data_IF_899048937842
#
_entry.id   IF_899048937842
#
_cell.length_a   1.000
_cell.length_b   1.000
_cell.length_c   1.000
_cell.angle_alpha   90.00
_cell.angle_beta   90.00
_cell.angle_gamma   90.00
#
_symmetry.space_group_name_H-M   'P 1'
#
loop_
_entity.id
_entity.type
_entity.pdbx_description
1 polymer ?
#
# COMPACT_ATOMS: atom_id res chain seq x y z
N UNK A 1 -33.52 27.54 14.69
CA UNK A 1 -34.71 26.27 15.65
C UNK A 1 -35.23 25.16 14.86
N UNK A 2 -35.22 25.03 13.77
CA UNK A 2 -35.61 23.97 12.64
C UNK A 2 -34.53 22.93 12.93
N UNK A 3 -33.17 22.85 12.88
CA UNK A 3 -32.44 21.93 13.83
C UNK A 3 -32.62 21.01 14.49
N UNK A 4 -33.93 21.03 15.83
CA UNK A 4 -33.81 20.62 16.71
C UNK A 4 -35.30 20.15 16.84
N UNK A 5 -36.26 20.68 15.93
CA UNK A 5 -37.39 20.38 15.68
C UNK A 5 -37.11 19.15 14.44
N UNK A 6 -36.75 19.11 13.28
CA UNK A 6 -36.55 18.37 12.50
C UNK A 6 -35.40 17.18 13.37
N UNK A 7 -34.48 16.91 14.37
CA UNK A 7 -33.75 15.97 14.74
C UNK A 7 -35.15 15.22 15.55
N UNK A 8 -35.79 15.78 16.56
CA UNK A 8 -36.98 15.58 17.20
C UNK A 8 -37.84 14.80 16.56
N UNK A 9 -38.69 15.08 15.38
CA UNK A 9 -39.12 14.62 13.94
C UNK A 9 -38.36 13.11 14.03
N UNK A 10 -37.71 13.23 13.46
CA UNK A 10 -36.75 11.94 12.89
C UNK A 10 -36.41 11.08 13.98
N UNK A 11 -36.31 11.59 15.08
CA UNK A 11 -36.15 10.62 16.55
C UNK A 11 -37.68 9.67 16.30
N UNK A 12 -38.58 10.66 16.04
CA UNK A 12 -39.97 10.35 16.77
C UNK A 12 -39.97 8.72 15.63
N UNK A 13 -39.40 8.86 14.18
CA UNK A 13 -39.23 8.21 12.95
C UNK A 13 -38.82 6.71 12.73
N UNK A 14 -37.44 6.96 13.49
CA UNK A 14 -36.53 6.36 13.43
C UNK A 14 -35.31 5.99 14.41
N UNK A 15 -36.27 6.68 15.56
CA UNK A 15 -35.21 6.58 16.71
C UNK A 15 -33.96 7.28 16.60
N UNK A 16 -32.81 7.06 17.61
CA UNK A 16 -31.88 7.26 17.66
C UNK A 16 -30.86 7.59 16.08
N UNK A 17 -30.99 6.67 15.32
CA UNK A 17 -30.57 7.37 13.69
C UNK A 17 -30.90 8.22 12.85
N UNK A 18 -32.97 7.84 13.15
CA UNK A 18 -33.57 9.28 12.97
C UNK A 18 -33.50 10.96 13.35
N UNK A 19 -33.07 10.56 14.75
CA UNK A 19 -32.77 11.91 14.98
C UNK A 19 -31.37 12.63 14.89
N UNK A 20 -30.05 11.84 13.98
CA UNK A 20 -28.67 11.76 13.79
C UNK A 20 -29.15 12.80 12.00
N UNK A 21 -30.24 12.20 11.68
CA UNK A 21 -29.97 12.40 10.30
C UNK A 21 -31.45 13.46 10.43
N UNK A 22 -32.33 14.01 10.82
CA UNK A 22 -32.98 14.65 11.26
C UNK A 22 -32.12 16.29 11.74
N UNK A 23 -31.41 16.14 12.38
CA UNK A 23 -30.57 17.23 13.28
C UNK A 23 -29.50 17.85 11.65
N UNK A 24 -29.18 16.73 10.76
CA UNK A 24 -28.61 17.55 9.66
C UNK A 24 -29.44 17.92 8.85
N UNK A 25 -30.38 17.15 8.42
CA UNK A 25 -31.28 18.08 7.63
C UNK A 25 -31.84 19.45 8.13
N UNK A 26 -32.36 19.29 9.16
CA UNK A 26 -32.47 20.82 9.77
C UNK A 26 -31.60 21.85 9.92
N UNK A 27 -29.98 21.05 10.00
CA UNK A 27 -28.94 22.19 10.15
C UNK A 27 -28.59 22.66 8.52
N UNK A 28 -29.15 22.15 7.26
CA UNK A 28 -29.06 22.64 5.98
C UNK A 28 -30.02 23.35 5.83
N UNK A 29 -31.03 23.56 6.50
CA UNK A 29 -32.36 24.69 5.95
C UNK A 29 -32.66 25.52 7.31
N UNK A 30 -31.30 25.73 8.74
CA UNK A 30 -31.76 26.38 9.32
C UNK A 30 -30.24 27.68 8.73
N UNK A 31 -29.80 26.91 7.80
CA UNK A 31 -28.51 27.81 7.50
C UNK A 31 -28.65 28.38 6.05
N UNK A 32 -29.67 28.95 5.48
CA UNK A 32 -30.06 29.38 4.06
C UNK A 32 -29.69 30.95 4.30
N UNK A 33 -28.89 31.63 5.06
CA UNK A 33 -28.35 32.80 5.27
C UNK A 33 -27.20 33.29 5.46
N UNK A 34 -26.03 32.40 5.56
CA UNK A 34 -24.61 32.88 5.82
C UNK A 34 -23.92 31.35 4.46
N UNK A 35 -23.63 32.13 3.40
CA UNK A 35 -23.02 31.82 2.25
C UNK A 35 -21.30 31.46 2.14
N UNK A 36 -21.08 32.00 3.11
CA UNK A 36 -19.06 31.71 3.82
C UNK A 36 -18.88 30.66 4.42
N UNK A 37 -19.88 29.97 5.18
CA UNK A 37 -18.96 28.53 6.26
C UNK A 37 -19.56 27.12 5.41
N UNK A 38 -20.71 27.18 4.34
CA UNK A 38 -20.97 26.29 3.32
C UNK A 38 -19.75 25.84 2.27
N UNK A 39 -19.04 27.13 1.65
CA UNK A 39 -17.59 26.90 0.87
C UNK A 39 -16.70 26.66 1.91
N UNK A 40 -16.47 26.81 3.25
CA UNK A 40 -15.25 26.51 3.95
C UNK A 40 -15.60 25.01 4.23
N UNK A 41 -16.81 24.30 4.22
CA UNK A 41 -17.06 23.10 4.86
C UNK A 41 -17.15 21.86 3.35
N UNK A 42 -17.33 22.60 2.61
CA UNK A 42 -17.39 22.05 1.28
C UNK A 42 -15.80 22.05 0.84
N UNK A 43 -14.82 23.03 0.82
CA UNK A 43 -13.73 22.69 0.33
C UNK A 43 -12.85 22.15 1.53
N UNK A 44 -12.97 21.96 2.76
CA UNK A 44 -12.77 21.00 3.37
C UNK A 44 -12.70 19.51 3.18
N UNK A 45 -13.61 19.33 2.39
CA UNK A 45 -14.05 17.95 2.51
C UNK A 45 -13.95 17.53 1.21
N UNK A 46 -13.24 18.49 0.36
CA UNK A 46 -12.29 18.23 -0.93
C UNK A 46 -10.96 19.11 -0.64
N UNK A 47 -10.33 18.57 0.46
CA UNK A 47 -8.91 18.58 0.53
C UNK A 47 -8.01 17.86 1.55
N UNK A 48 -8.89 16.71 1.54
CA UNK A 48 -7.66 15.30 1.78
C UNK A 48 -6.24 16.30 1.48
N UNK A 49 -5.65 17.09 3.15
CA UNK A 49 -4.43 17.75 3.41
C UNK A 49 -3.38 16.57 3.10
N UNK A 50 -2.91 16.23 1.74
CA UNK A 50 -1.78 14.91 1.87
C UNK A 50 -0.27 15.44 2.36
N UNK A 51 -0.12 15.40 3.81
CA UNK A 51 1.33 16.11 4.29
C UNK A 51 2.08 15.27 3.62
N UNK A 52 3.54 16.02 3.40
CA UNK A 52 4.65 15.53 2.77
C UNK A 52 5.15 14.48 4.02
N UNK A 53 4.90 14.30 5.10
CA UNK A 53 4.86 13.02 6.11
C UNK A 53 3.80 11.68 6.05
N UNK A 54 3.23 11.48 5.12
CA UNK A 54 2.18 10.79 5.03
C UNK A 54 3.02 9.36 4.06
N UNK A 55 2.97 8.07 4.23
CA UNK A 55 3.21 7.08 3.52
C UNK A 55 3.45 6.88 2.43
N UNK A 56 2.33 7.59 1.82
CA UNK A 56 1.56 7.75 0.35
C UNK A 56 2.53 8.22 -0.34
N UNK A 57 3.34 9.13 0.16
CA UNK A 57 3.90 9.99 -0.62
C UNK A 57 5.53 9.38 -0.65
N UNK A 58 6.19 9.19 0.60
CA UNK A 58 7.48 7.81 0.41
C UNK A 58 6.87 7.08 -0.04
N UNK A 59 5.95 6.09 -0.04
CA UNK A 59 5.49 5.23 -1.15
C UNK A 59 6.00 5.45 -3.04
N UNK A 60 5.93 6.66 -3.37
CA UNK A 60 5.43 7.55 -4.32
C UNK A 60 6.62 7.84 -5.17
N UNK A 61 7.80 8.57 -3.61
CA UNK A 61 8.91 9.25 -3.75
C UNK A 61 10.00 7.82 -3.60
N UNK A 62 9.70 6.72 -3.23
CA UNK A 62 10.87 5.57 -3.82
C UNK A 62 10.47 4.55 -4.87
N UNK A 63 9.20 4.89 -5.57
CA UNK A 63 8.84 4.18 -7.07
C UNK A 63 9.27 4.81 -7.77
N UNK A 64 9.38 6.50 -7.74
CA UNK A 64 10.18 7.30 -8.51
C UNK A 64 11.85 7.07 -8.44
N UNK A 65 12.27 6.44 -7.74
CA UNK A 65 13.74 6.35 -7.46
C UNK A 65 14.08 5.00 -7.99
N UNK A 66 13.07 3.94 -7.92
CA UNK A 66 13.23 2.37 -8.34
C UNK A 66 12.88 3.05 -9.87
N UNK A 67 11.66 3.29 -10.65
CA UNK A 67 11.82 3.91 -11.81
C UNK A 67 12.71 4.85 -12.71
N UNK A 68 13.68 5.30 -11.98
CA UNK A 68 14.34 6.12 -12.64
C UNK A 68 15.92 5.89 -12.60
N UNK A 69 16.32 4.20 -11.91
CA UNK A 69 17.37 3.60 -11.64
C UNK A 69 18.43 3.49 -12.79
N UNK A 70 17.32 3.02 -13.71
CA UNK A 70 18.31 3.16 -14.74
C UNK A 70 18.59 3.88 -16.03
N UNK A 71 17.28 5.25 -15.83
CA UNK A 71 17.63 6.17 -16.58
C UNK A 71 16.63 6.54 -17.72
N UNK A 72 15.78 5.54 -18.10
CA UNK A 72 14.91 5.24 -18.92
C UNK A 72 13.35 5.57 -18.14
N UNK A 73 12.91 6.30 -18.09
CA UNK A 73 11.38 6.09 -17.45
C UNK A 73 10.45 5.58 -18.35
N UNK A 74 9.93 3.88 -17.89
CA UNK A 74 9.11 3.64 -18.51
C UNK A 74 7.47 3.77 -18.15
N UNK A 75 6.68 4.60 -19.53
CA UNK A 75 5.57 5.06 -19.47
C UNK A 75 4.65 3.73 -18.81
N UNK A 76 5.02 2.93 -18.94
CA UNK A 76 4.62 1.56 -18.15
C UNK A 76 4.45 1.74 -16.80
N UNK A 77 5.73 1.70 -16.28
CA UNK A 77 5.46 1.65 -14.81
C UNK A 77 5.28 2.95 -14.24
N UNK A 78 5.06 3.71 -14.62
CA UNK A 78 4.40 5.60 -14.49
C UNK A 78 2.94 5.21 -14.20
N UNK A 79 2.13 4.19 -15.48
CA UNK A 79 0.75 4.46 -15.67
C UNK A 79 0.47 2.67 -14.27
N UNK A 80 1.43 2.12 -14.42
CA UNK A 80 0.92 1.32 -13.08
C UNK A 80 1.10 1.53 -11.70
N UNK A 81 1.94 2.72 -11.71
CA UNK A 81 2.30 3.13 -10.33
C UNK A 81 0.57 4.12 -10.71
N UNK A 82 0.58 5.04 -11.34
CA UNK A 82 -0.97 5.86 -11.43
C UNK A 82 -2.17 5.05 -11.15
N UNK A 83 -2.38 3.77 -11.70
CA UNK A 83 -3.49 3.06 -11.77
C UNK A 83 -3.59 2.80 -10.03
N UNK A 84 -2.46 2.02 -9.47
CA UNK A 84 -2.24 1.49 -8.30
C UNK A 84 -2.76 2.05 -7.33
N UNK A 85 -2.93 3.58 -7.20
CA UNK A 85 -2.75 4.61 -6.55
C UNK A 85 -4.28 5.48 -6.39
N UNK A 86 -4.59 5.39 -7.79
CA UNK A 86 -6.43 5.31 -8.42
C UNK A 86 -6.92 4.31 -7.66
N UNK A 87 -6.81 3.36 -7.79
CA UNK A 87 -7.41 2.27 -7.11
C UNK A 87 -7.90 2.17 -5.85
N UNK A 88 -6.31 2.30 -5.22
CA UNK A 88 -6.33 1.83 -3.74
C UNK A 88 -7.31 3.51 -2.98
N UNK A 89 -6.56 4.48 -3.43
CA UNK A 89 -7.04 5.56 -2.49
C UNK A 89 -8.33 6.40 -3.33
N UNK A 90 -8.75 6.35 -4.44
CA UNK A 90 -9.65 7.25 -4.88
C UNK A 90 -8.94 7.71 -6.23
N UNK A 91 -9.53 8.45 -7.09
CA UNK A 91 -9.16 9.53 -7.94
C UNK A 91 -8.73 10.86 -7.09
N UNK A 92 -9.47 11.23 -6.18
CA UNK A 92 -8.95 12.97 -5.71
C UNK A 92 -7.90 12.69 -4.92
N UNK A 93 -8.12 11.65 -3.67
CA UNK A 93 -7.16 11.39 -3.31
C UNK A 93 -5.42 11.26 -3.96
N UNK A 94 -5.41 10.09 -5.37
CA UNK A 94 -3.71 9.97 -5.62
C UNK A 94 -4.18 11.22 -6.20
N UNK A 95 -4.91 12.27 -6.59
CA UNK A 95 -4.21 12.89 -7.61
C UNK A 95 -3.63 14.03 -6.38
N UNK A 96 -4.17 14.18 -5.49
CA UNK A 96 -3.35 15.26 -4.22
C UNK A 96 -2.21 14.48 -3.80
N UNK A 97 -1.92 12.98 -3.67
CA UNK A 97 -0.69 13.16 -3.48
C UNK A 97 0.59 13.29 -4.94
N UNK A 98 -0.35 13.02 -5.89
CA UNK A 98 0.49 13.02 -7.25
C UNK A 98 1.34 14.32 -7.08
N UNK A 99 0.12 15.53 -6.96
CA UNK A 99 0.44 16.91 -7.15
C UNK A 99 1.70 17.46 -5.73
N UNK A 100 1.49 17.03 -4.51
CA UNK A 100 2.42 17.67 -3.57
C UNK A 100 4.19 16.66 -3.86
N UNK A 101 3.65 15.17 -4.64
CA UNK A 101 4.91 14.32 -5.13
C UNK A 101 5.74 15.60 -5.39
N UNK A 102 5.09 15.90 -7.45
CA UNK A 102 5.89 16.91 -8.01
C UNK A 102 6.25 18.39 -7.00
N UNK A 103 4.99 18.85 -6.65
CA UNK A 103 6.15 19.94 -5.79
C UNK A 103 7.82 19.41 -4.95
N UNK A 104 7.33 18.38 -4.02
CA UNK A 104 8.14 18.35 -3.36
C UNK A 104 9.44 18.10 -3.82
N UNK A 105 9.05 17.32 -5.45
CA UNK A 105 10.60 16.70 -6.26
C UNK A 105 11.30 18.00 -7.15
N UNK A 106 10.74 18.92 -7.29
CA UNK A 106 10.89 20.00 -7.59
C UNK A 106 11.94 20.86 -6.98
N UNK A 107 11.53 20.40 -5.56
CA UNK A 107 12.34 21.63 -4.44
C UNK A 107 13.68 20.74 -3.60
N UNK A 108 13.30 19.76 -3.68
CA UNK A 108 14.49 18.94 -2.98
C UNK A 108 14.79 17.47 -4.02
N UNK A 109 16.30 17.13 -3.23
CA UNK A 109 16.87 15.26 -4.11
C UNK A 109 15.92 14.83 -2.79
N UNK A 110 15.22 13.81 -3.42
CA UNK A 110 14.52 12.23 -2.63
C UNK A 110 15.42 11.76 -2.37
N UNK A 111 15.92 11.63 -1.08
CA UNK A 111 16.93 10.35 -0.60
C UNK A 111 16.42 9.39 -0.34
N UNK A 112 16.46 7.88 -0.67
CA UNK A 112 16.14 6.67 -0.70
C UNK A 112 16.21 6.56 0.94
N UNK A 113 17.86 6.64 1.41
CA UNK A 113 18.16 6.35 2.88
C UNK A 113 17.25 7.48 4.00
N UNK A 114 16.77 8.51 3.56
CA UNK A 114 16.46 9.58 4.51
C UNK A 114 14.73 8.58 4.78
N UNK A 115 14.10 8.56 3.51
CA UNK A 115 13.02 7.96 3.50
C UNK A 115 12.57 6.75 4.00
N UNK A 116 13.58 5.78 4.55
CA UNK A 116 13.85 4.42 4.76
C UNK A 116 14.14 4.73 6.22
N UNK A 117 14.61 5.77 6.98
CA UNK A 117 15.18 5.91 8.01
C UNK A 117 13.65 6.49 9.24
N UNK A 118 13.22 7.22 8.07
CA UNK A 118 12.02 7.76 8.20
C UNK A 118 10.83 7.04 8.95
N UNK A 119 11.05 5.51 7.50
CA UNK A 119 9.28 4.50 7.24
C UNK A 119 9.97 3.64 8.64
N UNK A 120 11.02 2.97 8.87
CA UNK A 120 11.66 2.82 10.04
C UNK A 120 10.82 2.75 11.61
N UNK A 121 11.39 4.09 11.63
CA UNK A 121 10.79 4.81 13.10
C UNK A 121 8.70 4.53 13.14
N UNK A 122 8.18 4.52 11.95
CA UNK A 122 7.02 4.84 11.66
C UNK A 122 6.01 3.76 11.38
N UNK A 123 7.08 2.61 10.89
CA UNK A 123 5.88 1.06 10.31
C UNK A 123 6.92 0.19 10.92
N UNK A 124 5.92 -0.84 10.82
CA UNK A 124 6.42 -2.52 11.45
C UNK A 124 7.08 -3.17 10.18
N UNK A 125 7.34 -4.24 10.48
CA UNK A 125 8.30 -4.93 9.81
C UNK A 125 7.76 -5.19 8.56
N UNK A 126 6.63 -5.46 8.59
CA UNK A 126 4.99 -6.08 7.69
C UNK A 126 4.76 -5.15 6.63
N UNK A 127 4.68 -3.68 7.08
CA UNK A 127 4.45 -3.00 6.06
C UNK A 127 5.64 -2.79 5.50
N UNK A 128 7.15 -3.05 5.59
CA UNK A 128 8.24 -2.52 5.00
C UNK A 128 8.56 -3.71 3.84
N UNK A 129 7.87 -5.20 4.75
CA UNK A 129 7.91 -6.21 3.63
C UNK A 129 6.89 -6.06 2.39
N UNK A 130 5.69 -5.13 2.72
CA UNK A 130 4.82 -4.81 1.34
C UNK A 130 5.30 -3.55 0.42
N UNK A 131 5.94 -2.75 1.39
CA UNK A 131 7.05 -1.65 0.62
C UNK A 131 7.48 -2.08 -0.50
N UNK A 132 8.37 -3.23 0.11
CA UNK A 132 9.04 -3.88 -0.85
C UNK A 132 8.72 -4.96 -1.91
N UNK A 133 7.35 -5.52 -1.69
CA UNK A 133 7.14 -6.49 -3.13
C UNK A 133 5.95 -5.15 -3.64
N UNK A 134 5.75 -4.26 -3.36
CA UNK A 134 5.12 -3.49 -4.43
C UNK A 134 6.46 -2.89 -5.56
N UNK A 135 7.11 -2.35 -4.89
CA UNK A 135 8.38 -1.62 -5.66
C UNK A 135 8.69 -2.83 -6.44
N UNK A 136 8.81 -4.46 -6.64
CA UNK A 136 8.84 -5.43 -7.57
C UNK A 136 7.85 -5.06 -8.51
N UNK A 137 6.24 -5.02 -7.83
CA UNK A 137 5.60 -4.95 -9.02
C UNK A 137 5.28 -3.72 -9.99
N UNK A 138 6.15 -2.78 -9.24
CA UNK A 138 6.16 -1.74 -10.13
C UNK A 138 7.38 -2.00 -11.28
N UNK A 139 8.55 -2.28 -10.87
CA UNK A 139 10.01 -2.56 -12.03
C UNK A 139 9.21 -3.97 -12.81
N UNK A 140 8.40 -5.17 -12.38
CA UNK A 140 7.81 -5.96 -13.00
C UNK A 140 6.61 -5.43 -13.96
N UNK A 141 6.04 -4.27 -14.28
CA UNK A 141 5.11 -3.66 -14.92
C UNK A 141 4.91 -4.06 -16.22
N UNK A 142 6.28 -4.06 -16.77
CA UNK A 142 6.72 -4.19 -18.20
C UNK A 142 6.58 -5.13 -18.78
N UNK A 143 6.93 -6.31 -18.20
CA UNK A 143 7.20 -7.90 -18.10
C UNK A 143 8.82 -8.07 -18.25
N UNK A 144 9.96 -7.23 -17.85
CA UNK A 144 10.76 -7.95 -17.23
C UNK A 144 11.77 -6.66 -16.15
N UNK A 145 12.16 -7.57 -15.32
CA UNK A 145 12.91 -6.88 -14.11
C UNK A 145 14.15 -6.52 -14.69
N UNK A 146 14.92 -5.48 -14.58
CA UNK A 146 16.14 -4.91 -14.74
C UNK A 146 17.31 -5.35 -14.03
N UNK A 147 18.56 -5.41 -14.06
CA UNK A 147 19.10 -5.36 -12.90
C UNK A 147 19.23 -4.41 -12.21
N UNK A 148 19.24 -3.40 -13.23
CA UNK A 148 19.94 -2.10 -12.20
C UNK A 148 18.40 -2.08 -10.89
N UNK A 149 17.40 -2.13 -11.47
CA UNK A 149 16.35 -2.13 -10.54
C UNK A 149 16.47 -3.16 -9.51
N UNK A 150 16.62 -4.40 -9.60
CA UNK A 150 17.08 -5.11 -8.91
C UNK A 150 17.74 -4.70 -7.57
N UNK A 151 18.76 -3.85 -8.14
CA UNK A 151 19.91 -3.37 -7.43
C UNK A 151 19.43 -2.30 -6.50
N UNK A 152 18.78 -1.09 -7.01
CA UNK A 152 18.47 -0.06 -6.57
C UNK A 152 17.04 -0.59 -5.62
N UNK A 153 16.48 -1.81 -5.47
CA UNK A 153 15.35 -2.29 -4.75
C UNK A 153 15.76 -3.02 -3.33
N UNK A 154 17.20 -3.76 -3.93
CA UNK A 154 18.31 -4.25 -2.81
C UNK A 154 18.37 -3.32 -1.89
N UNK A 155 19.22 -1.72 -2.59
CA UNK A 155 19.74 -0.82 -1.61
C UNK A 155 18.20 -0.38 -0.88
N UNK A 156 17.50 -0.03 -1.38
CA UNK A 156 16.13 0.69 -0.64
C UNK A 156 15.82 -1.00 0.69
N UNK A 157 15.75 -1.99 0.37
CA UNK A 157 15.37 -2.80 1.27
C UNK A 157 16.87 -3.07 2.68
N UNK A 158 17.95 -2.71 2.42
CA UNK A 158 18.74 -2.30 3.25
C UNK A 158 18.21 -1.33 4.24
N UNK A 159 17.79 -0.04 3.61
CA UNK A 159 17.70 1.01 4.31
C UNK A 159 16.37 0.93 5.14
N UNK A 160 15.43 -0.18 4.64
CA UNK A 160 14.36 -0.74 5.59
C UNK A 160 14.75 -1.83 6.32
N UNK A 161 15.99 -1.84 6.37
CA UNK A 161 16.70 -2.89 7.05
C UNK A 161 15.62 -4.14 7.36
N UNK A 162 15.49 -4.66 5.87
CA UNK A 162 14.69 -5.86 5.55
C UNK A 162 16.01 -7.09 5.28
N UNK A 163 15.35 -8.12 6.05
CA UNK A 163 16.30 -9.28 6.05
C UNK A 163 16.95 -10.14 4.46
N UNK A 164 18.20 -10.46 4.24
CA UNK A 164 18.17 -11.23 2.88
C UNK A 164 17.32 -12.31 2.16
N UNK A 165 16.87 -12.94 3.76
CA UNK A 165 16.10 -14.13 3.23
C UNK A 165 14.62 -13.40 2.68
N UNK A 166 14.37 -12.47 3.55
CA UNK A 166 12.58 -11.65 2.99
C UNK A 166 13.09 -11.36 1.81
N UNK A 167 14.13 -10.76 1.23
CA UNK A 167 14.08 -9.79 0.27
C UNK A 167 14.22 -11.24 -0.96
N UNK A 168 14.97 -12.13 -0.72
CA UNK A 168 15.29 -13.02 -1.70
C UNK A 168 13.97 -14.11 -1.97
N UNK A 169 12.99 -14.05 -1.31
CA UNK A 169 11.44 -14.59 -1.21
C UNK A 169 10.73 -13.73 -1.87
N UNK A 170 10.53 -12.00 -1.31
CA UNK A 170 9.73 -11.34 -2.17
C UNK A 170 10.16 -11.20 -3.50
N UNK A 171 11.49 -11.50 -3.72
CA UNK A 171 12.33 -10.96 -5.61
C UNK A 171 11.90 -12.26 -6.22
N UNK A 172 11.66 -13.88 -5.81
CA UNK A 172 11.47 -14.66 -5.74
C UNK A 172 9.93 -14.72 -6.54
N UNK A 173 8.80 -13.64 -5.99
CA UNK A 173 7.63 -14.01 -6.70
C UNK A 173 7.17 -13.00 -7.59
N UNK A 174 8.44 -12.56 -8.37
CA UNK A 174 8.59 -12.09 -9.75
C UNK A 174 9.21 -12.32 -10.39
N UNK A 175 10.44 -13.14 -10.15
CA UNK A 175 11.70 -13.41 -10.99
C UNK A 175 11.52 -14.78 -10.97
N UNK A 176 10.98 -15.56 -11.87
CA UNK A 176 10.96 -16.86 -12.15
C UNK A 176 12.12 -17.59 -11.96
N UNK A 177 12.53 -18.84 -11.97
CA UNK A 177 13.77 -19.57 -11.91
C UNK A 177 13.26 -20.96 -11.30
N UNK A 178 14.03 -21.84 -11.63
CA UNK A 178 13.79 -23.07 -11.07
C UNK A 178 13.56 -23.34 -9.76
N UNK A 179 13.64 -22.89 -8.62
CA UNK A 179 13.81 -22.85 -7.03
C UNK A 179 12.77 -21.93 -6.69
N UNK A 180 12.08 -21.32 -7.37
CA UNK A 180 11.27 -19.99 -7.17
C UNK A 180 10.11 -20.55 -5.99
N UNK A 181 9.27 -21.33 -6.05
CA UNK A 181 8.64 -21.64 -4.79
C UNK A 181 9.44 -21.93 -3.86
N UNK A 182 10.13 -22.83 -3.54
CA UNK A 182 11.33 -23.25 -2.29
C UNK A 182 11.90 -21.65 -1.75
N UNK A 183 12.49 -20.91 -2.97
CA UNK A 183 12.77 -19.34 -2.05
C UNK A 183 11.73 -18.47 -1.55
N UNK A 184 10.23 -18.86 -2.07
CA UNK A 184 9.43 -17.95 -1.76
C UNK A 184 9.00 -18.66 -0.35
N UNK A 185 8.91 -19.48 0.30
CA UNK A 185 9.29 -20.17 1.61
C UNK A 185 9.82 -19.84 2.16
N UNK A 186 11.38 -19.31 1.89
CA UNK A 186 12.49 -19.30 2.63
C UNK A 186 13.26 -20.76 3.02
N UNK A 187 13.21 -21.33 1.75
CA UNK A 187 13.76 -23.15 2.15
C UNK A 187 14.62 -23.36 0.59
N UNK A 188 15.45 -24.41 1.48
CA UNK A 188 16.23 -25.16 -0.14
C UNK A 188 15.24 -25.76 -0.80
N UNK A 189 15.61 -26.47 -1.81
CA UNK A 189 15.00 -27.47 -2.42
C UNK A 189 15.10 -29.20 -1.83
N UNK A 190 16.78 -29.32 -1.30
CA UNK A 190 16.79 -30.35 -0.47
C UNK A 190 16.30 -30.24 0.98
N UNK A 191 15.48 -29.44 1.55
CA UNK A 191 14.37 -29.79 2.54
C UNK A 191 13.32 -31.03 2.26
N UNK A 192 13.14 -31.37 3.25
CA UNK A 192 12.16 -32.60 4.02
C UNK A 192 10.87 -31.59 3.55
N UNK A 193 10.07 -32.46 3.79
CA UNK A 193 8.04 -32.48 3.68
C UNK A 193 8.03 -32.16 4.70
N UNK A 194 8.32 -32.20 5.70
CA UNK A 194 8.13 -31.74 7.11
C UNK A 194 8.86 -30.32 7.27
N UNK A 195 10.02 -30.39 6.41
CA UNK A 195 10.26 -28.67 6.66
C UNK A 195 9.79 -27.85 5.58
N UNK A 196 8.94 -28.26 4.45
CA UNK A 196 8.44 -27.41 3.80
C UNK A 196 6.72 -26.98 4.21
N UNK A 197 6.07 -28.19 5.07
CA UNK A 197 4.75 -27.80 5.58
C UNK A 197 5.28 -26.64 7.06
N UNK A 198 6.20 -26.97 7.42
CA UNK A 198 6.65 -25.95 8.26
C UNK A 198 6.82 -24.89 8.19
N UNK A 199 7.76 -24.30 7.14
CA UNK A 199 8.13 -23.27 6.21
C UNK A 199 6.89 -22.63 5.81
N UNK A 200 5.42 -23.66 4.93
CA UNK A 200 4.72 -22.75 4.73
C UNK A 200 3.83 -22.44 5.71
N UNK A 201 3.48 -22.71 7.07
CA UNK A 201 2.75 -22.33 8.17
C UNK A 201 3.57 -20.93 8.75
N UNK A 202 4.62 -20.68 8.70
CA UNK A 202 5.39 -19.80 8.99
C UNK A 202 4.91 -18.53 8.27
N UNK A 203 5.50 -18.81 6.68
CA UNK A 203 5.10 -17.89 5.83
C UNK A 203 3.55 -17.25 5.57
N UNK A 204 3.04 -18.06 6.08
CA UNK A 204 1.11 -18.03 6.35
C UNK A 204 0.92 -17.32 6.92
N UNK A 205 1.50 -17.55 8.09
CA UNK A 205 1.66 -16.27 9.61
C UNK A 205 1.91 -15.24 9.13
N UNK A 206 3.27 -15.01 8.52
CA UNK A 206 4.08 -13.85 8.55
C UNK A 206 3.19 -13.01 7.54
N UNK A 207 2.68 -13.45 6.61
CA UNK A 207 1.86 -12.38 5.79
C UNK A 207 0.12 -12.65 5.12
N UNK A 208 -0.33 -13.33 6.80
CA UNK A 208 -2.05 -12.98 6.89
C UNK A 208 -2.40 -12.00 7.12
N UNK A 209 -3.63 -11.29 6.18
CA UNK A 209 -3.85 -10.39 6.07
C UNK A 209 -4.39 -9.77 7.80
N UNK A 210 -4.87 -10.55 8.84
CA UNK A 210 -5.27 -10.34 10.56
C UNK A 210 -3.64 -9.72 10.67
N UNK A 211 -2.75 -10.19 10.80
CA UNK A 211 -1.28 -9.24 11.11
C UNK A 211 -0.73 -8.38 10.58
N UNK A 212 -2.06 -7.43 9.82
CA UNK A 212 -1.46 -6.40 9.60
C UNK A 212 -2.63 -5.64 9.92
N UNK A 213 -2.23 -5.04 10.66
CA UNK A 213 -3.76 -3.99 11.49
C UNK A 213 -2.93 -2.68 10.87
N UNK A 214 -4.05 -2.50 9.99
CA UNK A 214 -3.72 -1.17 9.40
C UNK A 214 -5.18 -0.69 8.70
N UNK A 215 -5.30 0.24 8.81
CA UNK A 215 -6.07 1.50 7.95
C UNK A 215 -5.76 1.61 6.34
N UNK A 216 -4.42 1.46 6.00
CA UNK A 216 -3.91 1.87 4.66
C UNK A 216 -4.08 0.26 3.54
N UNK A 217 -5.06 0.52 2.85
CA UNK A 217 -5.38 -0.13 1.56
C UNK A 217 -4.53 -0.70 0.96
N UNK A 218 -3.79 0.02 0.95
CA UNK A 218 -2.10 -0.96 0.00
C UNK A 218 -1.67 -1.47 0.75
N UNK A 219 -1.43 -1.06 1.86
CA UNK A 219 -0.50 -2.08 2.69
C UNK A 219 -1.31 -3.91 3.16
N UNK A 220 -2.89 -3.43 2.81
CA UNK A 220 -3.64 -4.68 3.69
C UNK A 220 -3.51 -5.27 1.80
N UNK A 221 -3.96 -4.91 0.59
CA UNK A 221 -3.67 -5.38 -0.73
C UNK A 221 -2.32 -6.63 -1.17
N UNK A 222 -1.09 -5.40 -0.29
CA UNK A 222 0.14 -6.14 -0.68
C UNK A 222 0.71 -7.45 0.60
N UNK A 223 -0.62 -7.19 1.44
CA UNK A 223 -0.86 -9.09 2.67
C UNK A 223 -1.49 -9.79 1.81
N UNK A 224 -2.68 -9.51 1.19
CA UNK A 224 -3.20 -10.32 0.41
C UNK A 224 -2.57 -11.13 -0.34
N UNK A 225 -1.65 -10.10 -1.51
CA UNK A 225 -1.37 -10.96 -2.42
C UNK A 225 -0.31 -11.69 -2.20
N UNK A 226 0.96 -11.68 -1.32
CA UNK A 226 1.94 -12.22 -0.56
C UNK A 226 1.25 -13.44 -0.10
N UNK A 227 0.26 -13.40 0.36
CA UNK A 227 -0.17 -14.37 1.00
C UNK A 227 -0.86 -15.54 0.42
N UNK A 228 -1.41 -14.86 -1.07
CA UNK A 228 -1.56 -15.80 -2.28
C UNK A 228 -0.55 -16.16 -2.87
N UNK A 229 0.93 -15.55 -2.97
CA UNK A 229 1.61 -16.30 -3.31
C UNK A 229 2.72 -17.38 -2.34
N UNK A 230 2.02 -17.74 -1.55
CA UNK A 230 2.40 -18.37 -0.62
C UNK A 230 1.76 -19.61 -0.70
N UNK A 231 0.74 -19.67 -1.14
CA UNK A 231 -0.06 -20.80 -1.34
C UNK A 231 -0.10 -21.31 -2.69
N UNK A 232 0.41 -20.40 -3.32
CA UNK A 232 0.56 -21.13 -4.51
C UNK A 232 2.12 -21.99 -4.70
N UNK A 233 2.90 -21.24 -4.12
CA UNK A 233 4.20 -22.13 -3.49
C UNK A 233 4.96 -23.42 -3.42
N UNK A 234 3.61 -22.79 -1.85
CA UNK A 234 3.28 -24.61 -1.91
C UNK A 234 2.39 -25.61 -2.28
N UNK A 235 1.56 -25.03 -2.78
CA UNK A 235 0.80 -26.05 -3.61
C UNK A 235 1.94 -26.54 -4.81
N UNK A 236 2.43 -25.26 -5.26
CA UNK A 236 3.15 -26.08 -6.89
C UNK A 236 4.78 -27.41 -5.88
N UNK A 237 4.94 -27.13 -4.77
CA UNK A 237 6.01 -27.98 -3.96
C UNK A 237 5.26 -29.47 -3.89
N UNK A 238 3.79 -29.26 -3.65
CA UNK A 238 3.44 -30.49 -3.43
C UNK A 238 2.93 -31.37 -4.44
N UNK A 239 2.80 -30.51 -5.76
CA UNK A 239 2.45 -31.24 -6.67
C UNK A 239 4.19 -31.71 -7.51
N UNK A 240 4.99 -30.90 -7.44
CA UNK A 240 6.11 -31.63 -7.74
C UNK A 240 6.70 -33.01 -6.58
N UNK A 241 6.21 -33.15 -5.72
CA UNK A 241 6.93 -33.96 -4.69
C UNK A 241 5.86 -35.32 -4.55
N UNK A 242 4.45 -34.71 -4.82
CA UNK A 242 3.49 -35.79 -4.74
C UNK A 242 3.08 -36.10 -3.47
N UNK A 243 2.94 -34.87 -2.81
CA UNK A 243 2.80 -34.57 -1.08
C UNK A 243 1.39 -34.41 -0.57
#
# INVERSE_FOLDING_TARGET
MIKWFAAFLGYFLFRLPGAIIGFLVGSFIDNSGSGNRARSIFEDISRQKVSPADFELHLLSLCSIVIKADGQVSQRELDYVRQYFLSTYGKEKANAIFRTFNEVNKKREISAQHICNYLNQRTRYEVRLQLLHFLFGIAQSDGSLRPLEIDKIREIARYLRVSKNDFESIMAMFVKSADTAYKILEIQKTATDDEVKKAYRTMAKKYHPDKVITENEAIKRGAEEKFKQVQKAYEQIQDERGM
#
